data_IF_449067709433
#
_entry.id   IF_449067709433
#
_cell.length_a   1.000
_cell.length_b   1.000
_cell.length_c   1.000
_cell.angle_alpha   90.00
_cell.angle_beta   90.00
_cell.angle_gamma   90.00
#
_symmetry.space_group_name_H-M   'P 1'
#
loop_
_entity.id
_entity.type
_entity.pdbx_description
1 polymer ?
#
# COMPACT_ATOMS: atom_id res chain seq x y z
N UNK A 1 17.44 1.59 -15.61
CA UNK A 1 15.68 1.39 -15.56
C UNK A 1 15.66 1.58 -13.93
N UNK A 2 16.33 0.59 -13.06
CA UNK A 2 16.02 0.40 -11.77
C UNK A 2 16.60 1.95 -10.63
N UNK A 3 17.53 2.99 -11.47
CA UNK A 3 18.01 3.75 -10.90
C UNK A 3 16.57 4.89 -10.99
N UNK A 4 16.03 5.08 -11.57
CA UNK A 4 14.73 6.04 -12.20
C UNK A 4 14.05 5.52 -10.88
N UNK A 5 13.42 4.20 -10.64
CA UNK A 5 12.46 3.73 -10.19
C UNK A 5 12.56 3.68 -8.53
N UNK A 6 13.82 3.39 -8.16
CA UNK A 6 14.35 3.82 -6.66
C UNK A 6 15.11 5.28 -6.13
N UNK A 7 15.30 6.35 -7.32
CA UNK A 7 15.94 7.51 -6.70
C UNK A 7 14.43 8.37 -6.20
N UNK A 8 14.57 8.53 -4.99
CA UNK A 8 13.78 9.15 -3.98
C UNK A 8 13.74 10.78 -4.70
N UNK A 9 12.02 11.22 -4.67
CA UNK A 9 11.38 12.41 -5.16
C UNK A 9 11.08 12.83 -4.29
N UNK A 10 10.96 14.47 -4.13
CA UNK A 10 10.31 15.79 -3.45
C UNK A 10 8.92 15.79 -4.12
N UNK A 11 7.72 15.82 -3.45
CA UNK A 11 6.15 15.69 -3.66
C UNK A 11 5.85 17.11 -2.85
N UNK A 12 5.73 17.88 -3.00
CA UNK A 12 5.09 19.12 -2.33
C UNK A 12 3.70 18.66 -1.78
N UNK A 13 3.27 18.89 -0.40
CA UNK A 13 2.17 18.44 0.21
C UNK A 13 1.49 19.99 0.71
N UNK A 14 -0.05 20.33 0.70
CA UNK A 14 -0.50 21.48 1.20
C UNK A 14 -1.97 20.96 1.77
N UNK A 15 -2.17 21.46 2.86
CA UNK A 15 -2.78 21.19 3.71
C UNK A 15 -3.88 22.48 3.36
N UNK A 16 -4.98 22.07 2.56
CA UNK A 16 -5.94 23.44 1.90
C UNK A 16 -6.94 23.92 3.29
N UNK A 17 -7.29 24.51 4.09
CA UNK A 17 -8.74 25.40 4.22
C UNK A 17 -9.66 25.75 3.20
N UNK A 18 -11.14 25.23 3.57
CA UNK A 18 -11.96 24.95 2.58
C UNK A 18 -13.12 25.57 2.82
N UNK A 19 -14.40 26.56 2.46
CA UNK A 19 -15.01 27.31 2.79
C UNK A 19 -15.39 27.84 4.38
N UNK A 20 -14.39 28.56 4.88
CA UNK A 20 -14.20 28.65 6.42
C UNK A 20 -13.83 27.42 7.32
N UNK A 21 -13.49 26.37 6.67
CA UNK A 21 -13.07 25.23 7.50
C UNK A 21 -11.42 24.83 7.59
N UNK A 22 -11.41 24.46 8.67
CA UNK A 22 -9.58 24.51 8.99
C UNK A 22 -9.55 23.27 9.06
N UNK A 23 -8.45 22.50 8.43
CA UNK A 23 -7.97 21.35 8.58
C UNK A 23 -7.39 20.93 10.19
N UNK A 24 -8.40 20.04 10.58
CA UNK A 24 -8.06 19.31 12.13
C UNK A 24 -6.82 18.74 12.07
N UNK A 25 -5.76 19.62 12.72
CA UNK A 25 -4.26 18.98 12.93
C UNK A 25 -4.20 18.23 14.29
N UNK A 26 -5.37 18.44 14.80
CA UNK A 26 -5.30 17.91 16.16
C UNK A 26 -4.76 16.14 16.09
N UNK A 27 -5.28 14.97 15.33
CA UNK A 27 -5.25 13.95 15.29
C UNK A 27 -3.66 13.51 14.71
N UNK A 28 -3.50 14.24 13.79
CA UNK A 28 -2.04 14.18 13.36
C UNK A 28 -1.03 13.24 14.32
N UNK A 29 0.21 12.56 14.02
CA UNK A 29 1.78 12.97 14.29
C UNK A 29 2.08 14.12 13.91
N UNK A 30 2.01 14.94 15.00
CA UNK A 30 2.75 16.27 14.87
C UNK A 30 4.06 16.60 14.37
N UNK A 31 5.22 15.47 14.40
CA UNK A 31 6.79 15.66 13.88
C UNK A 31 6.57 15.35 12.50
N UNK A 32 5.43 14.20 12.40
CA UNK A 32 5.20 13.93 10.94
C UNK A 32 4.80 15.38 10.02
N UNK A 33 3.74 15.34 10.42
CA UNK A 33 2.68 16.86 9.88
C UNK A 33 3.66 17.78 9.45
N UNK A 34 4.44 18.73 10.75
CA UNK A 34 5.01 19.36 10.37
C UNK A 34 6.35 19.51 9.29
N UNK A 35 6.88 17.83 9.41
CA UNK A 35 7.80 17.86 8.30
C UNK A 35 7.36 17.78 7.21
N UNK A 36 5.86 17.28 6.48
CA UNK A 36 5.50 17.08 5.64
C UNK A 36 4.88 18.56 5.02
N UNK A 37 4.45 19.02 5.82
CA UNK A 37 4.41 21.27 5.66
C UNK A 37 5.40 21.20 5.16
N UNK A 38 6.33 21.08 5.78
CA UNK A 38 7.90 22.49 5.83
C UNK A 38 8.32 21.31 4.42
N UNK A 39 8.51 19.98 3.98
CA UNK A 39 9.53 19.64 3.24
C UNK A 39 8.72 18.43 1.95
N UNK A 40 7.67 18.36 2.34
CA UNK A 40 6.35 17.87 1.19
C UNK A 40 7.00 16.15 1.26
N UNK A 41 6.94 15.34 1.00
CA UNK A 41 7.20 13.74 0.99
C UNK A 41 7.71 13.81 0.08
N UNK A 42 8.92 12.91 0.65
CA UNK A 42 10.10 11.82 -0.24
C UNK A 42 9.46 10.81 -0.15
N UNK A 43 9.39 10.31 -1.93
CA UNK A 43 9.00 9.26 -2.40
C UNK A 43 9.71 8.80 -3.47
N UNK A 44 10.13 7.46 -3.70
CA UNK A 44 10.40 6.64 -5.12
C UNK A 44 9.41 6.09 -5.76
N UNK A 45 9.33 6.47 -7.38
CA UNK A 45 8.02 5.51 -8.13
C UNK A 45 8.01 4.32 -7.52
N UNK A 46 9.00 3.31 -6.69
CA UNK A 46 8.84 2.24 -6.01
C UNK A 46 8.30 2.69 -4.99
N UNK A 47 8.22 2.78 -4.41
CA UNK A 47 7.22 3.12 -3.50
C UNK A 47 5.89 3.25 -3.14
N UNK A 48 5.83 4.34 -4.70
CA UNK A 48 4.29 4.53 -5.10
C UNK A 48 3.71 2.85 -5.40
N UNK A 49 4.13 2.18 -6.35
CA UNK A 49 3.86 1.22 -6.90
C UNK A 49 3.70 -0.06 -5.26
N UNK A 50 4.67 -0.01 -4.89
CA UNK A 50 4.85 -0.84 -3.40
C UNK A 50 3.46 -0.69 -2.80
N UNK A 51 3.33 0.93 -2.38
CA UNK A 51 2.05 1.10 -1.30
C UNK A 51 0.16 0.51 -2.00
N UNK A 52 0.88 0.92 -3.42
CA UNK A 52 -0.73 0.82 -4.20
C UNK A 52 -0.99 -0.88 -4.14
N UNK A 53 -0.01 -1.73 -4.20
CA UNK A 53 -0.20 -3.08 -4.70
C UNK A 53 -1.30 -3.48 -3.98
N UNK A 54 -1.43 -3.73 -2.58
CA UNK A 54 -2.66 -4.51 -2.15
C UNK A 54 -3.62 -3.65 -2.59
N UNK A 55 -3.82 -2.82 -2.38
CA UNK A 55 -4.92 -1.99 -1.90
C UNK A 55 -5.65 -1.40 -3.33
N UNK A 56 -5.53 -1.62 -4.60
CA UNK A 56 -6.04 -1.21 -6.36
C UNK A 56 -6.74 -2.17 -6.40
N UNK A 57 -7.51 -1.55 -6.87
CA UNK A 57 -8.75 -3.17 -7.27
C UNK A 57 -8.36 -3.19 -8.96
N UNK A 58 -7.89 -2.40 -10.01
CA UNK A 58 -8.33 -2.14 -11.22
C UNK A 58 -8.80 -3.05 -12.11
N UNK A 59 -8.89 -3.51 -13.00
CA UNK A 59 -9.56 -4.25 -14.21
C UNK A 59 -9.33 -5.86 -13.75
N UNK A 60 -8.14 -6.39 -13.16
CA UNK A 60 -8.45 -7.89 -12.51
C UNK A 60 -9.02 -8.21 -11.62
N UNK A 61 -9.99 -7.99 -11.16
CA UNK A 61 -10.92 -8.24 -9.97
C UNK A 61 -10.20 -9.73 -9.09
N UNK A 62 -10.35 -10.25 -9.97
CA UNK A 62 -10.02 -11.89 -9.67
C UNK A 62 -8.19 -12.31 -9.78
N UNK A 63 -7.34 -11.97 -9.85
CA UNK A 63 -5.95 -12.04 -10.03
C UNK A 63 -5.17 -10.73 -9.05
N UNK A 64 -4.89 -10.80 -7.95
CA UNK A 64 -4.03 -9.55 -7.40
C UNK A 64 -2.72 -9.86 -8.26
N UNK A 65 -1.70 -10.43 -8.60
CA UNK A 65 -0.83 -10.68 -8.87
C UNK A 65 -0.78 -9.86 -10.10
N UNK A 66 -1.97 -9.66 -11.15
CA UNK A 66 -1.88 -9.58 -12.46
C UNK A 66 -2.63 -7.90 -12.62
N UNK A 67 -3.04 -7.75 -11.14
CA UNK A 67 -3.80 -6.56 -10.84
C UNK A 67 -2.08 -5.79 -10.52
N UNK A 68 -1.15 -6.12 -10.08
CA UNK A 68 0.06 -5.30 -9.74
C UNK A 68 0.99 -5.51 -10.46
N UNK A 69 0.88 -6.44 -11.31
CA UNK A 69 1.98 -6.39 -12.96
C UNK A 69 1.38 -5.62 -13.60
N UNK A 70 0.25 -5.42 -13.58
CA UNK A 70 -0.72 -3.72 -14.35
C UNK A 70 -0.33 -2.60 -14.01
N UNK A 71 -0.45 -2.42 -12.92
CA UNK A 71 0.01 -1.35 -12.23
C UNK A 71 1.63 -1.04 -12.45
N UNK A 72 1.71 -1.78 -12.38
CA UNK A 72 3.64 -1.86 -12.56
C UNK A 72 4.29 -1.14 -13.62
N UNK A 73 3.90 -2.04 -14.40
CA UNK A 73 3.83 -1.45 -16.15
C UNK A 73 2.99 0.01 -16.83
N UNK A 74 2.45 -0.07 -15.99
CA UNK A 74 1.58 1.59 -15.89
C UNK A 74 2.41 2.30 -15.29
N UNK A 75 2.96 2.42 -14.28
CA UNK A 75 3.61 3.80 -13.54
C UNK A 75 4.78 3.75 -14.28
N UNK A 76 5.85 2.52 -14.81
CA UNK A 76 6.76 2.52 -14.90
C UNK A 76 6.80 2.96 -16.27
N UNK A 77 5.78 2.78 -17.24
CA UNK A 77 5.83 4.37 -18.39
C UNK A 77 5.57 5.22 -17.98
N UNK A 78 4.89 5.72 -16.88
CA UNK A 78 4.27 6.52 -16.81
C UNK A 78 5.67 7.85 -16.83
N UNK A 79 6.38 7.27 -15.56
CA UNK A 79 7.36 7.94 -14.92
C UNK A 79 8.50 8.53 -15.38
N UNK A 80 8.86 9.94 -15.67
CA UNK A 80 9.93 10.47 -16.20
C UNK A 80 11.72 10.49 -16.08
N UNK A 81 12.34 10.23 -16.73
CA UNK A 81 13.90 10.30 -16.28
C UNK A 81 13.86 11.77 -15.54
N UNK A 82 14.23 11.68 -14.20
CA UNK A 82 15.06 12.92 -13.65
C UNK A 82 16.32 12.68 -13.60
N UNK A 83 16.84 13.90 -14.10
CA UNK A 83 18.96 13.76 -13.50
C UNK A 83 19.16 14.45 -12.41
N UNK A 84 18.48 14.70 -11.58
CA UNK A 84 18.99 15.14 -10.49
C UNK A 84 18.34 14.68 -9.20
N UNK A 85 18.95 14.69 -8.11
CA UNK A 85 18.10 14.28 -6.74
C UNK A 85 17.45 15.38 -6.15
N UNK A 86 16.07 15.69 -6.51
CA UNK A 86 15.23 16.79 -5.78
C UNK A 86 14.39 17.31 -6.91
N UNK A 87 14.42 17.12 -8.14
CA UNK A 87 13.82 16.97 -9.57
C UNK A 87 12.41 16.25 -8.72
N UNK A 88 10.89 16.95 -8.99
CA UNK A 88 10.03 16.70 -8.40
C UNK A 88 9.21 15.36 -9.00
N UNK A 89 8.32 14.38 -8.68
CA UNK A 89 7.63 13.62 -9.23
C UNK A 89 6.68 13.90 -10.47
N UNK A 90 7.69 13.71 -11.85
CA UNK A 90 6.92 13.79 -13.41
C UNK A 90 6.96 13.06 -13.80
N UNK A 91 5.39 13.08 -14.51
CA UNK A 91 4.83 11.68 -15.29
C UNK A 91 4.98 12.06 -16.77
N UNK A 92 5.10 11.47 -17.86
CA UNK A 92 5.02 11.25 -19.12
C UNK A 92 3.84 11.88 -19.67
N UNK A 93 3.59 13.14 -20.37
CA UNK A 93 2.48 13.50 -21.54
C UNK A 93 2.26 12.06 -22.86
N UNK A 94 3.68 11.49 -23.13
CA UNK A 94 3.43 10.65 -24.20
C UNK A 94 3.26 9.51 -24.11
N UNK A 95 2.18 9.39 -23.01
CA UNK A 95 1.25 7.90 -22.95
C UNK A 95 -0.21 7.98 -23.25
N UNK A 96 -0.60 7.10 -23.70
CA UNK A 96 -2.34 7.35 -24.19
C UNK A 96 -3.08 8.08 -23.18
N UNK A 97 -3.97 8.69 -23.30
CA UNK A 97 -5.03 8.98 -22.44
C UNK A 97 -5.55 7.95 -21.64
N UNK A 98 -5.71 6.97 -21.99
CA UNK A 98 -6.01 5.61 -21.02
C UNK A 98 -4.80 4.85 -20.42
N UNK A 99 -4.12 4.73 -20.81
CA UNK A 99 -3.23 4.35 -19.73
C UNK A 99 -2.63 5.67 -18.52
N UNK A 100 -2.97 7.39 -18.94
CA UNK A 100 -2.48 8.04 -18.13
C UNK A 100 -3.93 7.90 -17.05
N UNK A 101 -4.63 7.52 -17.40
CA UNK A 101 -6.05 7.21 -16.68
C UNK A 101 -5.60 6.29 -15.33
N UNK A 102 -5.39 5.39 -15.67
CA UNK A 102 -5.64 3.83 -14.99
C UNK A 102 -3.66 4.11 -14.21
N UNK A 103 -2.18 4.74 -14.66
CA UNK A 103 -1.95 4.93 -14.13
C UNK A 103 -1.86 6.33 -12.90
N UNK A 104 -2.82 7.20 -13.24
CA UNK A 104 -2.58 8.41 -12.09
C UNK A 104 -3.72 7.36 -11.00
N UNK A 105 -4.39 6.83 -11.37
CA UNK A 105 -5.32 5.71 -9.79
C UNK A 105 -4.04 4.99 -9.05
N UNK A 106 -3.83 4.14 -9.76
CA UNK A 106 -2.35 3.85 -8.88
C UNK A 106 -1.25 4.76 -8.46
N UNK A 107 -1.09 5.72 -8.96
CA UNK A 107 -0.30 6.86 -8.57
C UNK A 107 -0.69 7.68 -6.72
N UNK A 108 -2.30 7.86 -7.58
CA UNK A 108 -2.96 8.67 -6.71
C UNK A 108 -2.89 7.97 -5.10
N UNK A 109 -3.49 6.77 -5.58
CA UNK A 109 -3.47 5.55 -4.07
C UNK A 109 -2.41 5.09 -3.63
N UNK A 110 -1.34 4.52 -4.29
CA UNK A 110 0.16 4.42 -3.67
C UNK A 110 0.35 6.06 -3.00
N UNK A 111 0.49 6.83 -3.07
CA UNK A 111 0.90 8.83 -3.00
C UNK A 111 -0.31 8.72 -1.50
N UNK A 112 -1.76 8.45 -1.58
CA UNK A 112 -2.09 8.58 -0.68
C UNK A 112 -1.97 7.32 0.49
N UNK A 113 -2.24 5.99 0.37
CA UNK A 113 -1.70 5.28 1.61
C UNK A 113 -0.50 6.04 2.43
N UNK A 114 0.43 6.37 1.43
CA UNK A 114 2.41 6.64 1.72
C UNK A 114 1.90 7.80 3.11
N UNK A 115 0.81 9.15 2.16
CA UNK A 115 0.81 10.12 2.93
C UNK A 115 -0.02 9.70 4.76
N UNK A 116 -0.79 8.83 4.12
CA UNK A 116 -1.95 8.86 5.26
C UNK A 116 -0.99 7.94 6.38
N UNK A 117 -0.03 7.02 5.90
CA UNK A 117 0.81 5.97 6.66
C UNK A 117 1.98 7.19 7.69
N UNK A 118 2.24 8.17 6.63
CA UNK A 118 3.57 8.94 7.52
C UNK A 118 2.47 9.78 8.55
N UNK A 119 1.34 10.53 7.98
CA UNK A 119 0.60 11.58 8.91
C UNK A 119 0.21 11.48 10.13
N UNK A 120 -0.43 10.29 9.90
CA UNK A 120 -0.85 9.29 10.86
C UNK A 120 0.04 8.59 12.25
N UNK A 121 1.41 8.26 11.30
CA UNK A 121 2.18 7.60 12.00
C UNK A 121 1.74 6.29 12.83
N UNK A 122 0.66 5.30 11.56
CA UNK A 122 0.25 4.12 11.44
C UNK A 122 1.12 2.89 10.43
N UNK A 123 1.05 1.55 10.71
CA UNK A 123 1.45 1.23 9.34
C UNK A 123 0.42 0.23 8.78
N UNK A 124 1.08 0.33 7.41
CA UNK A 124 0.27 0.22 6.34
C UNK A 124 -0.65 -0.99 6.19
N UNK A 125 -0.57 -1.77 6.73
CA UNK A 125 -1.57 -3.05 7.08
C UNK A 125 -2.76 -2.59 7.99
N UNK A 126 -2.84 -1.57 8.53
CA UNK A 126 -4.33 -1.13 9.09
C UNK A 126 -5.00 0.14 8.57
N UNK A 127 -4.67 0.38 7.09
CA UNK A 127 -5.63 0.87 5.97
C UNK A 127 -6.18 0.07 5.58
N UNK A 128 -6.96 -0.03 4.74
CA UNK A 128 -8.36 -1.13 4.33
C UNK A 128 -9.11 -0.32 3.35
N UNK A 129 -9.42 -0.78 2.19
CA UNK A 129 -10.17 -0.29 1.03
C UNK A 129 -11.49 -0.87 1.44
N UNK A 130 -12.69 0.45 1.03
CA UNK A 130 -13.95 0.02 1.22
C UNK A 130 -14.52 -0.26 0.05
N UNK A 131 -14.97 -1.89 0.11
CA UNK A 131 -15.62 -2.61 -0.75
C UNK A 131 -16.97 -1.78 -0.68
N UNK A 132 -17.94 -2.06 -2.00
CA UNK A 132 -19.35 -2.10 -2.23
C UNK A 132 -19.63 -0.97 -2.54
N UNK A 133 -21.21 -1.54 -3.51
CA UNK A 133 -22.02 -0.45 -3.90
C UNK A 133 -22.37 0.99 -3.52
N UNK A 134 -22.02 2.48 -4.01
CA UNK A 134 -22.67 2.57 -3.16
C UNK A 134 -21.29 3.65 -1.99
N UNK A 135 -20.22 3.08 -2.45
CA UNK A 135 -18.73 3.68 -1.57
C UNK A 135 -19.02 5.53 -2.13
N UNK A 136 -18.41 5.61 -0.56
CA UNK A 136 -18.39 7.23 -0.78
C UNK A 136 -16.73 7.92 -0.39
N UNK A 137 -16.53 6.76 0.33
CA UNK A 137 -14.52 6.73 0.37
C UNK A 137 -13.88 6.03 0.12
N UNK A 138 -12.54 5.88 -0.15
CA UNK A 138 -11.68 4.56 -1.29
C UNK A 138 -11.25 4.04 -0.09
N UNK A 139 -10.87 4.23 1.55
CA UNK A 139 -10.33 3.50 2.47
C UNK A 139 -10.36 4.01 3.58
N UNK A 140 -10.65 3.23 4.63
CA UNK A 140 -10.38 3.45 6.12
C UNK A 140 -9.15 2.82 7.48
N UNK A 141 -8.80 3.45 8.47
CA UNK A 141 -8.17 2.56 9.00
C UNK A 141 -8.40 2.99 10.68
N UNK A 142 -7.65 2.41 11.09
CA UNK A 142 -7.82 2.29 12.59
C UNK A 142 -6.88 2.57 13.32
N UNK A 143 -6.71 3.78 14.36
CA UNK A 143 -5.69 4.50 15.60
C UNK A 143 -6.60 4.66 16.69
N UNK A 144 -6.00 4.55 17.77
CA UNK A 144 -6.27 4.72 18.78
C UNK A 144 -7.39 4.09 19.27
N UNK A 145 -7.82 2.82 18.55
CA UNK A 145 -9.56 2.64 18.53
C UNK A 145 -10.54 3.47 17.91
N UNK A 146 -10.29 4.21 17.15
CA UNK A 146 -11.19 5.23 16.47
C UNK A 146 -10.86 4.65 14.72
N UNK A 147 -12.11 4.78 14.24
CA UNK A 147 -12.13 4.15 12.90
C UNK A 147 -11.82 5.62 11.83
N UNK A 148 -11.16 5.74 10.78
CA UNK A 148 -10.75 7.20 9.97
C UNK A 148 -11.15 6.58 8.34
N UNK A 149 -11.46 7.27 8.24
CA UNK A 149 -11.90 7.22 6.44
C UNK A 149 -10.58 8.18 5.57
N UNK A 150 -10.67 8.21 4.61
CA UNK A 150 -10.19 8.60 3.40
C UNK A 150 -10.16 8.22 2.00
N UNK A 151 -10.82 9.49 1.05
CA UNK A 151 -10.71 9.62 -0.16
C UNK A 151 -9.65 10.07 -0.79
N UNK A 152 -9.49 9.16 -1.89
CA UNK A 152 -7.97 9.16 -3.03
C UNK A 152 -8.36 9.84 -4.16
N UNK A 153 -7.98 11.26 -4.86
CA UNK A 153 -8.36 11.36 -5.59
C UNK A 153 -6.87 11.53 -6.82
N UNK A 154 -6.98 11.25 -7.81
CA UNK A 154 -5.76 11.71 -8.65
C UNK A 154 -5.96 12.88 -9.84
N UNK A 155 -5.73 14.03 -10.16
CA UNK A 155 -6.23 15.03 -11.26
C UNK A 155 -5.06 15.48 -11.90
N UNK A 156 -5.35 15.64 -13.29
CA UNK A 156 -4.43 15.79 -14.49
C UNK A 156 -4.12 17.19 -14.06
N UNK A 157 -5.34 18.19 -14.27
CA UNK A 157 -5.16 19.10 -14.30
C UNK A 157 -5.57 20.44 -13.33
N UNK A 158 -7.23 20.36 -13.29
CA UNK A 158 -7.74 20.96 -11.97
C UNK A 158 -7.77 20.01 -11.07
N UNK A 159 -7.90 20.11 -10.15
CA UNK A 159 -8.15 20.02 -8.29
C UNK A 159 -9.68 20.49 -7.62
N UNK A 160 -9.76 21.68 -8.07
CA UNK A 160 -10.96 22.23 -7.56
C UNK A 160 -12.37 20.99 -7.78
N UNK A 161 -12.73 20.51 -8.33
CA UNK A 161 -13.72 19.44 -8.50
C UNK A 161 -13.48 18.24 -7.86
N UNK A 162 -12.66 17.78 -7.53
CA UNK A 162 -11.86 16.71 -7.18
C UNK A 162 -12.26 17.35 -5.26
N UNK A 163 -12.13 19.08 -4.83
CA UNK A 163 -11.99 19.48 -3.39
C UNK A 163 -14.05 19.49 -3.66
N UNK A 164 -14.87 19.82 -4.55
CA UNK A 164 -15.97 19.64 -4.29
C UNK A 164 -16.79 18.48 -4.41
N UNK A 165 -16.20 17.33 -5.00
CA UNK A 165 -16.85 16.22 -5.04
C UNK A 165 -16.35 15.66 -3.71
N UNK A 166 -15.21 15.72 -2.85
CA UNK A 166 -14.82 15.32 -1.41
C UNK A 166 -16.14 15.89 -0.68
N UNK A 167 -16.38 17.07 -0.60
CA UNK A 167 -17.46 17.70 0.20
C UNK A 167 -18.56 17.41 0.02
N UNK A 168 -18.71 17.25 -1.66
CA UNK A 168 -20.32 16.74 -1.59
C UNK A 168 -20.65 15.55 -1.10
N UNK A 169 -19.61 14.55 -1.45
CA UNK A 169 -20.25 13.52 -1.31
C UNK A 169 -20.07 13.19 0.35
N UNK A 170 -19.75 14.48 1.14
CA UNK A 170 -19.90 14.28 2.69
C UNK A 170 -21.26 15.05 3.31
N UNK A 171 -22.07 16.00 2.33
CA UNK A 171 -22.82 16.98 2.90
C UNK A 171 -23.78 15.43 2.84
N UNK A 172 -24.30 14.85 1.81
CA UNK A 172 -25.14 13.72 1.76
C UNK A 172 -25.16 12.70 2.94
N UNK A 173 -24.21 13.23 4.12
CA UNK A 173 -24.28 12.28 5.25
C UNK A 173 -24.92 12.55 6.40
N UNK A 174 -25.69 11.60 7.15
CA UNK A 174 -25.63 12.11 8.92
C UNK A 174 -24.34 11.81 9.36
N UNK A 175 -24.03 13.09 9.90
CA UNK A 175 -23.06 13.49 10.59
C UNK A 175 -22.08 12.63 11.73
N UNK A 176 -21.42 11.39 10.81
CA UNK A 176 -20.61 10.15 12.11
C UNK A 176 -19.67 9.55 11.08
N UNK A 177 -18.79 10.05 10.12
CA UNK A 177 -17.57 9.49 9.70
C UNK A 177 -16.73 10.26 8.97
N UNK A 178 -15.64 10.35 9.74
CA UNK A 178 -14.31 11.17 9.63
C UNK A 178 -13.57 10.69 8.41
N UNK A 179 -13.46 11.73 7.79
CA UNK A 179 -12.47 11.81 6.17
C UNK A 179 -11.97 12.47 5.98
N UNK A 180 -10.17 12.65 5.39
CA UNK A 180 -9.75 13.72 5.15
C UNK A 180 -9.37 12.95 3.31
N UNK A 181 -9.57 14.38 2.58
CA UNK A 181 -9.37 13.71 0.83
C UNK A 181 -7.90 14.27 0.51
N UNK A 182 -6.67 12.67 0.51
CA UNK A 182 -5.70 13.42 -0.54
C UNK A 182 -6.01 13.21 -1.89
N UNK A 183 -5.59 14.51 -1.95
CA UNK A 183 -5.57 15.08 -3.89
C UNK A 183 -4.52 15.03 -4.76
N UNK A 184 -4.07 14.37 -5.29
CA UNK A 184 -2.55 13.89 -6.07
C UNK A 184 -3.14 14.66 -7.07
N UNK A 185 -2.43 15.75 -7.33
CA UNK A 185 -2.41 16.28 -8.40
C UNK A 185 -0.85 16.23 -9.14
N UNK A 186 -1.46 15.22 -10.39
CA UNK A 186 -0.79 14.36 -11.10
C UNK A 186 -0.35 15.22 -12.86
N UNK A 187 0.10 16.22 -13.09
CA UNK A 187 -0.02 16.74 -14.47
C UNK A 187 1.02 16.33 -15.19
N UNK A 188 1.18 15.94 -16.87
CA UNK A 188 1.43 15.47 -17.94
C UNK A 188 2.29 16.72 -18.39
N UNK A 189 2.10 17.74 -18.26
CA UNK A 189 3.65 18.66 -18.80
C UNK A 189 4.69 19.04 -18.47
N UNK A 190 4.81 18.00 -17.98
CA UNK A 190 6.42 17.98 -16.95
C UNK A 190 6.53 18.74 -16.21
N UNK A 191 5.39 19.23 -15.34
CA UNK A 191 5.18 19.84 -14.20
C UNK A 191 5.63 19.17 -13.42
N UNK A 192 5.66 19.23 -11.95
CA UNK A 192 5.36 18.22 -11.06
C UNK A 192 4.69 18.03 -10.08
N UNK A 193 4.33 16.06 -10.02
CA UNK A 193 3.15 15.96 -8.59
C UNK A 193 3.46 16.97 -7.17
N UNK A 194 1.80 17.11 -7.08
CA UNK A 194 2.06 18.20 -5.08
C UNK A 194 0.33 17.04 -5.04
N UNK A 195 0.33 17.34 -4.17
CA UNK A 195 -0.51 16.59 -3.01
C UNK A 195 -1.42 17.82 -2.04
N UNK A 196 -2.67 17.77 -2.13
CA UNK A 196 -3.49 18.50 -1.45
C UNK A 196 -4.48 17.93 -0.34
N UNK A 197 -4.16 18.16 0.95
CA UNK A 197 -4.86 17.53 1.76
C UNK A 197 -6.19 18.61 2.03
N UNK A 198 -7.49 17.94 2.38
CA UNK A 198 -8.45 18.51 3.12
C UNK A 198 -8.81 17.68 4.28
N UNK A 199 -10.00 18.46 4.60
CA UNK A 199 -10.69 17.97 6.02
C UNK A 199 -11.75 18.49 6.06
N UNK A 200 -12.68 17.54 5.99
CA UNK A 200 -14.14 17.55 6.50
C UNK A 200 -14.55 17.22 7.71
N UNK A 201 -15.45 17.80 8.49
CA UNK A 201 -15.80 17.65 9.85
C UNK A 201 -16.13 16.09 10.50
N UNK A 202 -15.84 15.82 11.41
CA UNK A 202 -15.72 14.60 11.92
C UNK A 202 -16.40 14.11 13.14
N UNK A 203 -16.99 12.91 13.42
CA UNK A 203 -17.16 11.98 14.72
C UNK A 203 -16.68 10.79 14.64
N UNK A 204 -15.67 10.08 15.66
CA UNK A 204 -14.94 9.13 15.67
C UNK A 204 -16.54 7.85 15.87
N UNK A 205 -15.91 6.67 15.30
CA UNK A 205 -16.90 5.44 15.92
C UNK A 205 -15.65 4.31 16.51
N UNK A 206 -15.72 3.78 17.69
CA UNK A 206 -15.02 3.07 18.04
C UNK A 206 -14.72 1.62 17.74
N UNK A 207 -13.75 1.01 17.54
CA UNK A 207 -13.48 -0.06 17.29
C UNK A 207 -12.31 -0.82 18.32
N UNK A 208 -13.64 -2.14 18.28
CA UNK A 208 -12.81 -3.39 19.04
C UNK A 208 -11.70 -3.85 18.76
N UNK A 209 -11.12 -4.58 19.54
CA UNK A 209 -9.64 -5.60 19.44
C UNK A 209 -9.90 -6.81 18.41
N UNK A 210 -10.55 -7.58 18.23
CA UNK A 210 -11.90 -8.30 17.09
C UNK A 210 -11.76 -7.87 15.70
N UNK A 211 -12.29 -6.50 15.66
CA UNK A 211 -11.87 -5.78 14.04
C UNK A 211 -10.76 -5.68 13.97
N UNK A 212 -10.01 -4.82 14.53
CA UNK A 212 -8.93 -5.20 14.25
C UNK A 212 -8.20 -5.97 13.56
N UNK A 213 -8.37 -7.44 14.54
CA UNK A 213 -7.57 -8.51 13.83
C UNK A 213 -7.99 -8.83 12.47
N UNK A 214 -9.44 -8.90 12.86
CA UNK A 214 -10.26 -9.64 11.38
C UNK A 214 -9.91 -8.88 10.05
N UNK A 215 -9.89 -7.36 10.06
CA UNK A 215 -9.10 -6.22 8.97
C UNK A 215 -7.42 -6.89 8.79
N UNK A 216 -6.64 -7.39 9.90
CA UNK A 216 -5.24 -7.79 9.89
C UNK A 216 -5.14 -8.73 8.92
N UNK A 217 -6.34 -10.29 9.23
CA UNK A 217 -6.17 -11.35 8.38
C UNK A 217 -7.00 -11.42 7.07
N UNK A 218 -7.55 -10.14 6.61
CA UNK A 218 -8.02 -9.85 5.00
C UNK A 218 -6.93 -8.97 4.91
N UNK A 219 -6.14 -8.29 5.15
CA UNK A 219 -5.03 -7.54 4.54
C UNK A 219 -3.86 -8.59 4.06
N UNK A 220 -3.34 -9.33 5.19
CA UNK A 220 -2.20 -10.21 5.14
C UNK A 220 -2.50 -11.48 4.47
N UNK A 221 -3.91 -11.85 4.28
CA UNK A 221 -4.55 -13.16 3.50
C UNK A 221 -4.16 -12.46 1.28
N UNK A 222 -4.37 -11.12 1.50
CA UNK A 222 -3.75 -10.05 0.24
C UNK A 222 -2.26 -10.39 -0.20
N UNK A 223 -1.71 -9.90 1.31
CA UNK A 223 -0.32 -10.36 0.68
C UNK A 223 0.27 -11.68 1.28
N UNK A 224 -0.29 -12.55 1.32
CA UNK A 224 -0.04 -13.93 1.39
C UNK A 224 0.20 -14.38 0.15
N UNK A 225 -1.36 -13.80 -0.98
CA UNK A 225 -1.36 -14.37 -2.27
C UNK A 225 -0.31 -14.10 -3.47
N UNK A 226 0.24 -12.79 -2.86
CA UNK A 226 1.12 -12.25 -3.74
C UNK A 226 2.23 -12.63 -3.60
N UNK A 227 2.88 -12.50 -2.19
CA UNK A 227 4.05 -13.30 -2.05
C UNK A 227 3.66 -15.15 -2.67
N UNK A 228 2.68 -15.57 -3.52
CA UNK A 228 2.51 -17.58 -3.50
C UNK A 228 2.70 -17.96 -2.62
N UNK A 229 2.62 -17.79 -0.85
CA UNK A 229 1.69 -18.21 0.21
C UNK A 229 0.03 -18.71 0.27
N UNK A 230 -0.15 -19.26 -1.25
CA UNK A 230 -1.81 -19.36 -1.39
C UNK A 230 -2.47 -19.84 -0.48
N UNK A 231 -2.05 -21.22 0.05
CA UNK A 231 -2.71 -21.59 1.43
C UNK A 231 -3.20 -20.92 2.79
N UNK A 232 -1.67 -20.26 2.91
CA UNK A 232 -1.67 -18.87 3.95
C UNK A 232 -3.05 -17.97 3.57
N UNK A 233 -3.07 -17.53 2.64
CA UNK A 233 -4.20 -16.73 2.22
C UNK A 233 -5.51 -17.38 2.17
N UNK A 234 -5.76 -18.38 2.22
CA UNK A 234 -7.01 -19.21 2.44
C UNK A 234 -7.21 -19.19 3.78
N UNK A 235 -6.45 -19.81 4.91
CA UNK A 235 -6.44 -19.80 6.08
C UNK A 235 -6.41 -18.86 6.63
N UNK A 236 -6.26 -17.45 6.31
CA UNK A 236 -6.43 -16.36 7.11
C UNK A 236 -7.64 -15.69 6.92
N UNK A 237 -7.75 -16.07 5.32
CA UNK A 237 -9.21 -15.48 4.94
C UNK A 237 -10.58 -16.52 5.75
N UNK A 238 -9.77 -17.96 6.11
CA UNK A 238 -11.20 -18.55 6.72
C UNK A 238 -11.33 -18.25 8.41
N UNK A 239 -10.09 -17.52 8.94
CA UNK A 239 -10.00 -16.81 10.39
C UNK A 239 -10.90 -15.87 9.95
N UNK A 240 -10.54 -14.78 9.39
CA UNK A 240 -11.13 -13.53 8.72
C UNK A 240 -12.61 -13.87 9.28
N UNK A 241 -13.57 -14.94 7.89
CA UNK A 241 -14.76 -15.31 7.70
C UNK A 241 -14.92 -15.94 9.45
N UNK A 242 -14.54 -16.66 10.06
CA UNK A 242 -14.77 -16.95 11.35
C UNK A 242 -15.23 -15.90 12.77
N UNK A 243 -14.33 -15.09 12.56
CA UNK A 243 -14.26 -13.28 13.35
C UNK A 243 -16.10 -12.95 13.30
N UNK A 244 -15.79 -12.60 11.92
CA UNK A 244 -17.23 -12.29 11.11
C UNK A 244 -18.37 -12.72 11.35
N UNK A 245 -18.66 -13.97 11.82
CA UNK A 245 -19.22 -14.65 12.32
C UNK A 245 -19.56 -14.64 13.79
N UNK A 246 -18.76 -13.74 14.38
CA UNK A 246 -19.00 -13.46 15.32
C UNK A 246 -17.69 -14.51 17.12
N UNK A 247 -17.13 -15.00 16.14
CA UNK A 247 -15.77 -15.62 17.29
C UNK A 247 -15.14 -14.78 17.27
N UNK A 248 -14.30 -14.73 18.84
CA UNK A 248 -13.36 -14.16 19.16
C UNK A 248 -11.77 -14.26 19.08
N UNK A 249 -10.75 -13.44 18.69
CA UNK A 249 -9.24 -13.44 18.18
C UNK A 249 -9.13 -14.22 18.70
N UNK A 250 -8.89 -14.26 20.22
CA UNK A 250 -8.01 -15.51 21.47
C UNK A 250 -8.58 -16.55 21.34
N UNK A 251 -9.62 -17.11 20.13
CA UNK A 251 -9.96 -18.71 20.09
C UNK A 251 -8.90 -19.21 18.59
N UNK A 252 -8.15 -18.06 18.56
CA UNK A 252 -7.21 -18.28 17.77
C UNK A 252 -5.45 -18.10 18.31
N UNK A 253 -5.32 -16.89 18.97
CA UNK A 253 -3.91 -16.99 19.36
C UNK A 253 -3.47 -18.32 19.93
N UNK A 254 -2.09 -17.87 19.24
CA UNK A 254 -1.12 -18.77 19.88
C UNK A 254 -1.74 -20.32 19.06
N UNK A 255 -2.62 -20.33 18.14
CA UNK A 255 -2.90 -21.73 17.37
C UNK A 255 -2.28 -21.73 16.25
N UNK A 256 -1.62 -22.48 15.87
CA UNK A 256 -0.86 -22.21 14.87
C UNK A 256 -1.51 -22.67 13.66
N UNK A 257 -1.48 -21.94 12.32
CA UNK A 257 -2.22 -22.85 11.54
C UNK A 257 -1.59 -23.97 10.34
N UNK A 258 -2.60 -25.26 10.53
CA UNK A 258 -1.94 -26.05 9.76
C UNK A 258 -1.55 -25.98 8.02
N UNK A 259 -0.10 -26.03 8.12
CA UNK A 259 0.58 -25.62 6.48
C UNK A 259 1.46 -26.59 6.08
N UNK A 260 1.60 -27.58 6.63
CA UNK A 260 2.82 -28.93 6.54
C UNK A 260 2.78 -29.52 4.76
N UNK A 261 1.53 -29.56 4.68
CA UNK A 261 1.50 -29.64 2.75
C UNK A 261 1.37 -29.13 2.02
N UNK A 262 2.26 -27.63 1.95
CA UNK A 262 2.15 -26.85 1.59
C UNK A 262 3.74 -26.70 0.38
N UNK A 263 4.72 -27.69 1.43
CA UNK A 263 5.89 -27.52 1.23
C UNK A 263 6.12 -28.55 -0.06
N UNK A 264 5.16 -29.45 -0.22
CA UNK A 264 4.98 -30.67 -1.30
C UNK A 264 4.71 -29.56 -2.78
N UNK A 265 4.05 -28.66 -2.98
CA UNK A 265 3.60 -28.08 -4.48
C UNK A 265 4.49 -27.00 -4.38
N UNK A 266 5.62 -26.49 -3.96
CA UNK A 266 6.68 -25.37 -4.37
C UNK A 266 8.01 -25.22 -3.16
N UNK A 267 8.21 -24.18 -3.40
CA UNK A 267 9.73 -24.27 -2.17
C UNK A 267 9.32 -23.14 -1.56
N UNK A 268 10.04 -22.34 -0.54
CA UNK A 268 10.01 -21.18 0.03
C UNK A 268 11.73 -20.95 -0.25
N UNK A 269 11.78 -19.58 -1.00
CA UNK A 269 13.01 -19.22 -1.02
C UNK A 269 13.34 -17.77 -0.18
N UNK A 270 14.41 -17.85 0.56
CA UNK A 270 14.98 -16.73 1.74
C UNK A 270 15.76 -16.05 0.65
N UNK A 271 15.88 -14.74 0.68
CA UNK A 271 16.81 -13.43 0.72
C UNK A 271 16.78 -13.02 1.90
N UNK A 272 18.02 -12.31 2.38
CA UNK A 272 18.14 -11.79 3.36
C UNK A 272 19.24 -10.18 2.66
N UNK A 273 18.86 -9.35 3.45
CA UNK A 273 19.75 -7.87 3.68
C UNK A 273 20.22 -7.94 4.82
N UNK A 274 21.53 -7.41 5.46
CA UNK A 274 22.07 -7.22 6.50
C UNK A 274 21.77 -8.26 7.56
N UNK A 275 20.23 -7.32 8.13
CA UNK A 275 19.76 -8.14 9.10
C UNK A 275 18.03 -8.78 8.91
N UNK A 276 17.76 -8.30 8.28
CA UNK A 276 16.63 -8.47 7.48
C UNK A 276 16.12 -9.74 6.97
N UNK A 277 15.39 -10.88 7.04
CA UNK A 277 15.20 -12.23 6.33
C UNK A 277 13.99 -11.82 5.72
N UNK A 278 13.66 -12.13 3.85
CA UNK A 278 12.13 -11.76 3.21
C UNK A 278 12.47 -13.32 2.81
N UNK A 279 10.99 -14.13 2.98
CA UNK A 279 10.81 -15.43 1.68
C UNK A 279 9.44 -15.23 0.86
N UNK A 280 9.55 -15.74 0.19
CA UNK A 280 8.37 -15.83 -1.35
C UNK A 280 8.62 -17.44 -1.75
N UNK A 281 7.19 -18.05 -1.77
CA UNK A 281 6.67 -19.35 -1.74
C UNK A 281 7.18 -19.08 -3.65
N UNK A 282 7.55 -20.14 -4.35
CA UNK A 282 7.44 -20.61 -5.56
C UNK A 282 6.65 -21.73 -5.78
N UNK A 283 5.25 -21.61 -6.20
CA UNK A 283 4.96 -22.73 -6.66
C UNK A 283 5.11 -23.43 -7.90
N UNK A 284 5.51 -24.76 -7.82
CA UNK A 284 5.49 -25.86 -9.18
C UNK A 284 4.92 -25.32 -10.87
N UNK A 285 4.03 -24.90 -9.86
CA UNK A 285 2.48 -24.55 -11.69
C UNK A 285 2.42 -23.51 -11.57
N UNK A 286 3.65 -22.06 -11.50
CA UNK A 286 3.18 -21.03 -11.39
C UNK A 286 2.25 -19.73 -11.74
N UNK A 287 1.01 -20.53 -11.07
CA UNK A 287 -0.35 -19.37 -10.64
C UNK A 287 -0.24 -18.39 -9.89
N UNK A 288 0.44 -18.58 -8.73
CA UNK A 288 0.53 -18.24 -7.37
C UNK A 288 2.21 -17.01 -7.29
N UNK A 289 1.94 -16.03 -6.35
CA UNK A 289 2.80 -15.25 -6.41
C UNK A 289 2.52 -14.20 -7.60
N UNK A 290 3.86 -12.91 -7.01
CA UNK A 290 4.16 -11.98 -8.32
C UNK A 290 5.70 -11.92 -8.78
N UNK A 291 5.71 -12.83 -10.11
CA UNK A 291 6.79 -12.91 -10.96
C UNK A 291 6.90 -12.34 -11.90
N UNK A 292 8.22 -11.17 -12.19
CA UNK A 292 7.61 -10.35 -13.56
C UNK A 292 9.51 -9.91 -13.79
N UNK A 293 9.79 -10.61 -15.07
CA UNK A 293 11.02 -10.47 -15.04
C UNK A 293 11.30 -9.23 -16.12
N UNK A 294 12.17 -8.52 -15.87
CA UNK A 294 12.68 -7.02 -16.30
C UNK A 294 14.02 -6.82 -16.95
N UNK A 295 14.48 -6.78 -18.15
CA UNK A 295 15.69 -6.87 -18.37
C UNK A 295 16.36 -7.96 -17.88
N UNK A 296 17.73 -8.00 -17.43
CA UNK A 296 18.63 -9.04 -16.48
C UNK A 296 17.74 -9.08 -15.00
N UNK A 297 17.04 -8.58 -14.36
CA UNK A 297 16.38 -8.52 -13.33
C UNK A 297 14.90 -9.50 -13.15
N UNK A 298 14.93 -10.13 -12.36
CA UNK A 298 13.46 -10.51 -11.68
C UNK A 298 12.64 -9.88 -10.12
N UNK A 299 11.59 -9.32 -10.55
CA UNK A 299 11.12 -8.75 -9.48
C UNK A 299 9.78 -9.65 -9.09
N UNK A 300 10.21 -9.33 -7.40
CA UNK A 300 9.30 -10.72 -6.92
C UNK A 300 8.79 -9.48 -5.27
N UNK A 301 7.61 -10.21 -5.32
CA UNK A 301 7.01 -9.76 -4.06
C UNK A 301 7.26 -10.63 -2.76
N UNK A 302 7.81 -10.51 -1.66
CA UNK A 302 8.40 -11.05 -0.83
C UNK A 302 7.41 -10.48 0.84
N UNK A 303 7.96 -11.23 1.56
CA UNK A 303 7.19 -10.80 2.83
C UNK A 303 8.26 -11.20 4.29
N UNK A 304 8.96 -10.25 4.84
CA UNK A 304 9.80 -10.57 6.50
C UNK A 304 9.25 -11.65 6.97
N UNK A 305 10.57 -12.41 7.24
CA UNK A 305 10.51 -13.98 7.54
C UNK A 305 9.81 -13.82 9.45
N UNK A 306 10.12 -12.89 9.85
CA UNK A 306 9.17 -12.63 11.47
C UNK A 306 8.13 -12.46 11.29
N UNK A 307 7.50 -12.03 10.44
CA UNK A 307 6.08 -11.35 10.11
C UNK A 307 5.08 -12.70 9.75
N UNK A 308 6.17 -13.55 8.40
CA UNK A 308 5.30 -15.21 8.72
C UNK A 308 5.21 -15.97 9.43
N UNK A 309 6.26 -15.66 10.61
CA UNK A 309 6.22 -16.89 11.54
C UNK A 309 5.22 -15.88 12.68
N UNK A 310 4.81 -14.80 12.85
CA UNK A 310 3.79 -14.41 13.37
C UNK A 310 2.36 -15.03 13.02
N UNK A 311 2.48 -14.84 11.68
CA UNK A 311 1.13 -15.20 10.90
C UNK A 311 0.85 -16.72 11.18
N UNK A 312 2.21 -17.40 11.01
CA UNK A 312 1.85 -19.01 10.94
C UNK A 312 1.68 -19.85 12.09
N UNK A 313 2.03 -19.07 13.16
CA UNK A 313 2.07 -19.30 14.37
C UNK A 313 0.64 -18.74 15.49
N UNK A 314 0.41 -17.80 14.55
CA UNK A 314 -0.87 -16.76 14.85
C UNK A 314 -0.49 -16.30 16.30
N UNK A 315 0.56 -15.23 16.68
CA UNK A 315 0.95 -14.46 17.76
C UNK A 315 0.23 -12.98 17.31
N UNK A 316 -1.03 -13.05 17.48
CA UNK A 316 -1.85 -11.98 16.99
C UNK A 316 -1.59 -10.62 18.08
N UNK A 317 -1.37 -10.96 19.32
CA UNK A 317 -1.02 -9.79 20.12
C UNK A 317 0.52 -9.40 19.62
N UNK A 318 1.51 -9.92 18.98
CA UNK A 318 2.74 -9.49 18.62
C UNK A 318 2.18 -8.33 16.40
N UNK A 319 1.19 -9.40 16.24
CA UNK A 319 0.71 -8.71 15.01
C UNK A 319 -0.04 -7.48 14.90
N UNK A 320 -0.57 -7.44 16.57
CA UNK A 320 -1.09 -5.88 16.58
C UNK A 320 0.14 -4.36 16.87
N UNK A 321 0.96 -5.17 17.09
CA UNK A 321 2.39 -4.36 17.28
C UNK A 321 3.27 -4.18 16.11
N UNK A 322 3.16 -5.01 15.02
CA UNK A 322 4.14 -5.31 14.43
C UNK A 322 4.19 -4.00 13.44
N UNK A 323 5.69 -4.27 13.41
CA UNK A 323 6.12 -2.86 12.88
C UNK A 323 7.78 -2.73 12.07
N UNK A 324 8.01 -3.03 11.04
CA UNK A 324 8.93 -2.53 10.87
C UNK A 324 9.73 -1.36 10.29
N UNK A 325 10.95 -0.98 10.36
CA UNK A 325 10.84 0.30 9.32
C UNK A 325 11.43 0.60 8.12
N UNK A 326 10.75 1.52 7.08
CA UNK A 326 10.69 1.28 6.08
C UNK A 326 12.11 1.93 5.14
N UNK A 327 12.67 1.35 4.28
CA UNK A 327 14.00 1.01 3.62
C UNK A 327 13.51 1.18 2.11
N UNK A 328 14.49 1.91 1.17
CA UNK A 328 14.59 1.71 -0.04
C UNK A 328 16.17 1.98 -0.58
N UNK A 329 16.65 0.68 -0.77
CA UNK A 329 18.00 -0.16 -0.84
C UNK A 329 18.04 -0.14 -2.58
N UNK A 330 19.36 0.60 -2.88
CA UNK A 330 19.79 -0.02 -4.31
C UNK A 330 20.86 -0.32 -4.56
N UNK A 331 21.41 -1.63 -4.92
CA UNK A 331 22.38 -1.88 -4.89
C UNK A 331 22.88 -2.18 -6.75
N UNK A 332 23.94 -3.08 -6.99
CA UNK A 332 24.26 -3.00 -8.56
C UNK A 332 23.57 -3.89 -9.14
N UNK A 333 23.71 -5.13 -8.56
CA UNK A 333 23.23 -6.88 -8.39
C UNK A 333 21.25 -7.11 -7.85
N UNK A 334 21.07 -6.36 -6.31
CA UNK A 334 20.03 -6.09 -6.01
C UNK A 334 19.06 -4.85 -5.57
N UNK A 335 17.87 -4.83 -5.35
CA UNK A 335 17.08 -3.64 -4.88
C UNK A 335 15.94 -3.60 -4.39
N UNK A 336 15.37 -3.66 -3.16
CA UNK A 336 14.49 -3.55 -2.14
C UNK A 336 13.54 -2.06 -1.90
N UNK A 337 12.08 -2.87 -2.46
CA UNK A 337 10.95 -1.41 -1.25
C UNK A 337 10.72 -2.42 -0.31
N UNK A 338 10.83 -1.46 1.33
CA UNK A 338 10.57 -2.59 2.12
C UNK A 338 9.68 -1.00 2.97
N UNK A 339 8.79 -1.73 3.12
CA UNK A 339 7.51 -1.47 3.78
C UNK A 339 7.20 -1.87 4.92
N UNK A 340 6.57 -0.69 6.07
CA UNK A 340 6.48 -0.90 7.79
C UNK A 340 5.54 -1.71 8.13
N UNK A 341 4.98 -2.32 6.99
CA UNK A 341 3.80 -4.00 7.23
C UNK A 341 4.21 -5.07 6.99
N UNK A 342 5.71 -5.28 6.69
CA UNK A 342 6.76 -5.98 6.66
C UNK A 342 6.57 -6.56 5.19
N UNK A 343 5.90 -6.02 4.26
CA UNK A 343 5.96 -6.16 2.84
C UNK A 343 7.19 -5.64 2.24
N UNK A 344 7.72 -6.47 1.01
CA UNK A 344 8.77 -6.09 0.58
C UNK A 344 8.71 -6.52 -1.00
N UNK A 345 8.90 -5.43 -1.62
CA UNK A 345 9.17 -5.32 -3.28
C UNK A 345 10.75 -5.38 -3.60
N UNK A 346 11.24 -6.65 -4.11
CA UNK A 346 12.42 -6.80 -4.86
C UNK A 346 12.72 -6.73 -6.27
N UNK A 347 14.01 -6.55 -6.50
CA UNK A 347 14.67 -7.09 -7.93
C UNK A 347 16.23 -7.70 -8.01
N UNK A 348 15.72 -9.10 -8.32
CA UNK A 348 17.38 -9.86 -8.27
C UNK A 348 17.72 -9.75 -9.47
N UNK A 349 18.79 -10.79 -9.68
CA UNK A 349 19.49 -10.78 -10.73
C UNK A 349 18.46 -12.59 -11.30
N UNK A 350 18.12 -12.50 -12.66
CA UNK A 350 17.51 -13.77 -12.78
C UNK A 350 18.20 -14.82 -12.02
N UNK A 351 19.67 -14.85 -12.90
CA UNK A 351 20.32 -16.26 -12.63
C UNK A 351 20.79 -16.23 -11.15
N UNK A 352 20.07 -15.52 -9.95
CA UNK A 352 19.97 -16.05 -8.72
C UNK A 352 18.99 -16.30 -8.33
N UNK A 353 17.84 -16.20 -8.73
CA UNK A 353 16.55 -16.48 -8.50
C UNK A 353 16.48 -18.01 -9.33
N UNK A 354 16.83 -17.89 -10.45
CA UNK A 354 16.94 -19.41 -11.14
C UNK A 354 17.77 -20.45 -11.10
N UNK A 355 18.89 -20.00 -10.23
CA UNK A 355 19.76 -21.48 -9.18
C UNK A 355 18.88 -21.48 -7.73
N UNK A 356 17.90 -21.06 -7.70
CA UNK A 356 16.86 -21.33 -6.58
C UNK A 356 15.87 -22.41 -7.49
N UNK A 357 15.77 -22.17 -8.71
CA UNK A 357 14.84 -22.21 -9.51
C UNK A 357 15.00 -23.59 -9.95
#
# INVERSE_FOLDING_TARGET
MLKRLFTKRKVPVTFLNYNGKIVDTTLFDQNNYDSLRKNGITISPINIIHSASIHYTGRFDNSMALRFINSFIDIIASVKNTTNNGDGLLFSDEESNEFQTKSSEVIAVGICITITSNLFNISRNTINLIEGSGKRCDFCFIKNSLQYYIESKGRKVDINPAIKDIFKKKSNYNSISPKYGVISHIPRDSSSTKVTIVDPDFIPEEINKNEKIKRLFLYYSKLSHMIGFWRLAELLRERYNKISEGFNYTDFNNKPLDYDNVVKLGRRISISTKDISFDVFMAKNSQHGFKKQVGEFTSLFLMEAKLLEILEQQYLDELLQYQINEQTILHNDKAFSIQNDGSVFAFLLTEDIDKHG
#
